data_IF_974012794903
#
_entry.id   IF_974012794903
#
_cell.length_a   1.000
_cell.length_b   1.000
_cell.length_c   1.000
_cell.angle_alpha   90.00
_cell.angle_beta   90.00
_cell.angle_gamma   90.00
#
_symmetry.space_group_name_H-M   'P 1'
#
loop_
_entity.id
_entity.type
_entity.pdbx_description
1 polymer ?
2 non-polymer ?
3 water ?
#
# COMPACT_ATOMS: atom_id res chain seq x y z
N UNK A 2 -20.87 -2.45 -6.84
CA UNK A 2 -20.79 -3.88 -7.19
C UNK A 2 -19.52 -4.53 -6.62
N UNK A 3 -19.70 -5.28 -5.54
CA UNK A 3 -18.61 -5.86 -4.77
C UNK A 3 -18.32 -7.31 -5.17
N UNK A 4 -17.41 -7.49 -6.13
CA UNK A 4 -17.12 -8.82 -6.67
C UNK A 4 -16.23 -9.66 -5.75
N UNK A 5 -16.49 -10.97 -5.73
CA UNK A 5 -15.67 -11.95 -5.03
C UNK A 5 -15.38 -11.57 -3.58
N UNK A 6 -16.42 -11.19 -2.85
CA UNK A 6 -16.29 -10.81 -1.45
C UNK A 6 -15.80 -11.97 -0.59
N UNK A 7 -16.28 -13.18 -0.85
CA UNK A 7 -15.95 -14.31 -0.01
C UNK A 7 -14.46 -14.63 -0.10
N UNK A 8 -13.93 -14.47 -1.31
CA UNK A 8 -12.52 -14.69 -1.58
C UNK A 8 -11.63 -13.76 -0.77
N UNK A 9 -11.98 -12.48 -0.75
CA UNK A 9 -11.14 -11.50 -0.07
C UNK A 9 -11.30 -11.65 1.43
N UNK A 10 -12.49 -11.99 1.88
CA UNK A 10 -12.72 -12.23 3.31
C UNK A 10 -11.86 -13.38 3.81
N UNK A 11 -11.83 -14.46 3.04
CA UNK A 11 -11.02 -15.62 3.41
C UNK A 11 -9.54 -15.27 3.34
N UNK A 12 -9.14 -14.54 2.30
CA UNK A 12 -7.74 -14.18 2.14
C UNK A 12 -7.24 -13.34 3.33
N UNK A 13 -8.09 -12.45 3.84
CA UNK A 13 -7.71 -11.63 4.98
C UNK A 13 -7.51 -12.49 6.23
N UNK A 14 -8.34 -13.51 6.37
CA UNK A 14 -8.18 -14.50 7.42
C UNK A 14 -6.86 -15.26 7.27
N UNK A 15 -6.49 -15.60 6.04
CA UNK A 15 -5.29 -16.40 5.79
C UNK A 15 -4.02 -15.56 5.97
N UNK A 16 -4.02 -14.35 5.43
CA UNK A 16 -2.85 -13.47 5.50
C UNK A 16 -2.45 -13.18 6.95
N UNK A 17 -3.44 -13.16 7.83
CA UNK A 17 -3.22 -12.88 9.24
C UNK A 17 -3.05 -14.17 10.05
N UNK A 18 -2.89 -15.29 9.34
CA UNK A 18 -2.68 -16.60 9.97
C UNK A 18 -3.69 -16.91 11.08
N UNK A 19 -4.97 -16.63 10.82
CA UNK A 19 -6.01 -16.87 11.81
C UNK A 19 -6.75 -18.19 11.55
N UNK A 20 -6.34 -18.90 10.50
CA UNK A 20 -6.87 -20.24 10.22
C UNK A 20 -5.98 -21.33 10.82
N UNK A 21 -4.66 -21.17 10.68
CA UNK A 21 -3.72 -22.22 11.04
C UNK A 21 -4.04 -23.51 10.28
N UNK A 51 3.38 -15.88 9.21
CA UNK A 51 2.26 -14.93 9.13
C UNK A 51 2.61 -13.80 8.17
N UNK A 52 1.94 -13.76 7.03
CA UNK A 52 2.39 -12.96 5.88
C UNK A 52 2.19 -11.45 6.03
N UNK A 53 1.29 -11.04 6.90
CA UNK A 53 1.19 -9.63 7.30
C UNK A 53 0.95 -9.57 8.80
N UNK A 54 1.34 -8.46 9.41
CA UNK A 54 1.07 -8.22 10.82
C UNK A 54 0.16 -7.01 11.03
N UNK A 55 -0.46 -6.52 9.97
CA UNK A 55 -1.21 -5.26 10.08
C UNK A 55 -2.60 -5.46 10.68
N UNK A 56 -3.07 -6.70 10.74
CA UNK A 56 -4.35 -7.01 11.35
C UNK A 56 -5.52 -6.77 10.42
N UNK A 57 -6.70 -7.23 10.83
CA UNK A 57 -7.88 -7.22 9.97
C UNK A 57 -8.41 -5.82 9.66
N UNK A 58 -8.47 -4.95 10.66
CA UNK A 58 -9.00 -3.60 10.45
C UNK A 58 -8.22 -2.86 9.36
N UNK A 59 -6.91 -3.03 9.35
CA UNK A 59 -6.07 -2.33 8.39
C UNK A 59 -6.13 -2.98 7.01
N UNK A 60 -6.39 -4.28 6.95
CA UNK A 60 -6.65 -4.95 5.69
C UNK A 60 -8.00 -4.49 5.15
N UNK A 61 -8.98 -4.34 6.04
CA UNK A 61 -10.30 -3.84 5.66
C UNK A 61 -10.15 -2.47 5.02
N UNK A 62 -9.43 -1.57 5.71
CA UNK A 62 -9.16 -0.24 5.19
C UNK A 62 -8.57 -0.29 3.80
N UNK A 63 -7.56 -1.13 3.62
CA UNK A 63 -6.86 -1.24 2.35
C UNK A 63 -7.79 -1.73 1.26
N UNK A 64 -8.66 -2.68 1.61
CA UNK A 64 -9.65 -3.19 0.66
C UNK A 64 -10.56 -2.08 0.19
N UNK A 65 -11.09 -1.31 1.12
CA UNK A 65 -12.01 -0.25 0.78
C UNK A 65 -11.34 0.80 -0.11
N UNK A 66 -10.11 1.15 0.21
CA UNK A 66 -9.36 2.12 -0.58
C UNK A 66 -9.13 1.63 -2.00
N UNK A 67 -8.77 0.35 -2.15
CA UNK A 67 -8.52 -0.16 -3.48
C UNK A 67 -9.84 -0.28 -4.24
N UNK A 68 -10.88 -0.79 -3.59
CA UNK A 68 -12.16 -0.95 -4.28
C UNK A 68 -12.72 0.43 -4.69
N UNK A 69 -12.32 1.47 -3.96
CA UNK A 69 -12.76 2.81 -4.29
C UNK A 69 -12.10 3.34 -5.57
N UNK A 70 -10.78 3.17 -5.72
CA UNK A 70 -10.11 3.72 -6.90
C UNK A 70 -10.49 2.94 -8.16
N UNK A 71 -10.89 1.68 -7.97
CA UNK A 71 -11.40 0.88 -9.09
C UNK A 71 -12.81 1.33 -9.46
N UNK A 72 -13.66 1.50 -8.45
CA UNK A 72 -15.04 1.90 -8.68
C UNK A 72 -15.12 3.33 -9.21
N UNK A 73 -14.25 4.20 -8.72
CA UNK A 73 -14.28 5.61 -9.11
C UNK A 73 -13.43 5.90 -10.35
N UNK A 74 -12.64 4.93 -10.77
CA UNK A 74 -11.79 5.10 -11.93
C UNK A 74 -10.65 6.08 -11.73
N UNK A 75 -10.05 6.08 -10.54
CA UNK A 75 -8.79 6.79 -10.33
C UNK A 75 -7.69 5.95 -10.99
N UNK A 76 -6.91 6.54 -11.91
CA UNK A 76 -5.88 5.74 -12.59
C UNK A 76 -4.58 5.68 -11.80
N UNK A 77 -3.78 4.64 -12.07
CA UNK A 77 -2.48 4.50 -11.44
C UNK A 77 -2.23 3.12 -10.89
N UNK A 78 -0.97 2.85 -10.56
CA UNK A 78 -0.58 1.60 -9.93
C UNK A 78 -0.78 1.68 -8.41
N UNK A 79 -0.40 0.61 -7.72
CA UNK A 79 -0.35 0.56 -6.27
C UNK A 79 1.10 0.40 -5.85
N UNK A 80 1.50 0.99 -4.73
CA UNK A 80 2.86 0.84 -4.25
C UNK A 80 2.92 0.80 -2.73
N UNK A 81 3.71 -0.15 -2.21
CA UNK A 81 4.01 -0.18 -0.79
C UNK A 81 5.52 -0.11 -0.54
N UNK A 82 5.91 0.80 0.35
CA UNK A 82 7.28 0.90 0.82
C UNK A 82 7.36 0.39 2.26
N UNK A 83 8.15 -0.66 2.47
CA UNK A 83 8.20 -1.34 3.77
C UNK A 83 7.13 -2.41 3.79
N UNK A 84 7.48 -3.62 3.36
CA UNK A 84 6.47 -4.62 2.99
C UNK A 84 6.48 -5.86 3.89
N UNK A 85 7.52 -6.02 4.70
CA UNK A 85 7.64 -7.18 5.58
C UNK A 85 7.62 -8.47 4.74
N UNK A 86 6.63 -9.33 4.93
CA UNK A 86 6.58 -10.61 4.22
C UNK A 86 5.75 -10.50 2.93
N UNK A 87 5.20 -9.32 2.69
CA UNK A 87 4.58 -8.99 1.41
C UNK A 87 3.07 -9.09 1.42
N UNK A 88 2.49 -9.36 2.58
CA UNK A 88 1.08 -9.66 2.72
C UNK A 88 0.14 -8.57 2.21
N UNK A 89 0.39 -7.32 2.60
CA UNK A 89 -0.44 -6.21 2.17
C UNK A 89 -0.39 -6.06 0.65
N UNK A 90 0.78 -6.30 0.07
CA UNK A 90 0.92 -6.23 -1.39
C UNK A 90 0.26 -7.41 -2.07
N UNK A 91 0.33 -8.57 -1.42
CA UNK A 91 -0.36 -9.76 -1.90
C UNK A 91 -1.85 -9.46 -1.95
N UNK A 92 -2.38 -8.92 -0.86
CA UNK A 92 -3.80 -8.58 -0.78
C UNK A 92 -4.19 -7.57 -1.86
N UNK A 93 -3.34 -6.59 -2.12
CA UNK A 93 -3.64 -5.58 -3.13
C UNK A 93 -3.73 -6.24 -4.49
N UNK A 94 -2.78 -7.13 -4.77
CA UNK A 94 -2.82 -7.91 -6.01
C UNK A 94 -4.09 -8.74 -6.09
N UNK A 95 -4.53 -9.26 -4.94
CA UNK A 95 -5.71 -10.10 -4.89
C UNK A 95 -6.99 -9.31 -5.18
N UNK A 96 -7.07 -8.08 -4.71
CA UNK A 96 -8.27 -7.29 -4.98
C UNK A 96 -8.35 -7.02 -6.48
N UNK A 97 -7.21 -6.83 -7.13
CA UNK A 97 -7.19 -6.69 -8.58
C UNK A 97 -7.70 -7.96 -9.25
N UNK A 98 -7.31 -9.10 -8.68
CA UNK A 98 -7.77 -10.41 -9.16
C UNK A 98 -9.29 -10.51 -9.04
N UNK A 99 -9.80 -10.16 -7.85
CA UNK A 99 -11.22 -10.28 -7.56
C UNK A 99 -12.10 -9.43 -8.47
N UNK A 100 -11.54 -8.32 -8.97
CA UNK A 100 -12.32 -7.38 -9.78
C UNK A 100 -12.00 -7.47 -11.27
N UNK A 101 -11.07 -8.32 -11.63
CA UNK A 101 -10.75 -8.55 -13.03
C UNK A 101 -9.98 -7.42 -13.68
N UNK A 102 -9.23 -6.67 -12.88
CA UNK A 102 -8.36 -5.62 -13.40
C UNK A 102 -6.99 -6.21 -13.72
N UNK A 103 -6.63 -6.21 -15.01
CA UNK A 103 -5.39 -6.83 -15.48
C UNK A 103 -4.33 -5.80 -15.85
N UNK A 104 -4.65 -4.52 -15.68
CA UNK A 104 -3.78 -3.46 -16.16
C UNK A 104 -2.87 -2.88 -15.11
N UNK A 105 -3.38 -2.76 -13.89
CA UNK A 105 -2.67 -2.11 -12.81
C UNK A 105 -1.57 -3.00 -12.25
N UNK A 106 -0.50 -2.37 -11.78
CA UNK A 106 0.63 -3.07 -11.21
C UNK A 106 0.73 -2.77 -9.72
N UNK A 107 1.19 -3.78 -8.96
CA UNK A 107 1.50 -3.63 -7.55
C UNK A 107 3.02 -3.57 -7.40
N UNK A 108 3.52 -2.44 -6.89
CA UNK A 108 4.95 -2.28 -6.66
C UNK A 108 5.32 -2.59 -5.21
N UNK A 109 6.18 -3.59 -5.05
CA UNK A 109 6.64 -4.04 -3.74
C UNK A 109 8.03 -3.46 -3.49
N UNK A 110 8.10 -2.43 -2.63
CA UNK A 110 9.32 -1.63 -2.50
C UNK A 110 9.95 -1.79 -1.12
N UNK A 111 11.19 -2.25 -1.09
CA UNK A 111 11.88 -2.46 0.18
C UNK A 111 13.35 -2.81 -0.01
N UNK A 112 14.06 -2.83 1.11
CA UNK A 112 15.32 -3.56 1.22
C UNK A 112 14.96 -4.87 1.90
N UNK A 113 15.50 -5.97 1.41
CA UNK A 113 15.07 -7.30 1.86
C UNK A 113 16.15 -8.04 2.63
N UNK A 142 15.71 -11.76 1.70
CA UNK A 142 14.37 -12.31 1.90
C UNK A 142 13.47 -11.99 0.71
N UNK A 143 14.05 -11.39 -0.32
CA UNK A 143 13.28 -11.07 -1.53
C UNK A 143 12.63 -12.32 -2.11
N UNK A 144 13.40 -13.40 -2.23
CA UNK A 144 12.88 -14.63 -2.81
C UNK A 144 11.78 -15.22 -1.93
N UNK A 145 11.89 -15.04 -0.62
CA UNK A 145 10.86 -15.50 0.31
C UNK A 145 9.54 -14.76 0.04
N UNK A 146 9.63 -13.46 -0.21
CA UNK A 146 8.43 -12.66 -0.47
C UNK A 146 7.81 -13.10 -1.79
N UNK A 147 8.65 -13.24 -2.81
CA UNK A 147 8.22 -13.71 -4.12
C UNK A 147 7.47 -15.02 -4.02
N UNK A 148 7.88 -15.87 -3.09
CA UNK A 148 7.32 -17.20 -2.97
C UNK A 148 6.02 -17.14 -2.20
N UNK A 149 5.89 -16.14 -1.35
CA UNK A 149 4.62 -15.93 -0.66
C UNK A 149 3.55 -15.57 -1.67
N UNK A 150 3.88 -14.72 -2.64
CA UNK A 150 2.98 -14.43 -3.75
C UNK A 150 2.62 -15.71 -4.52
N UNK A 151 3.64 -16.52 -4.80
CA UNK A 151 3.44 -17.75 -5.59
C UNK A 151 2.47 -18.71 -4.89
N UNK A 152 2.51 -18.73 -3.56
CA UNK A 152 1.63 -19.60 -2.77
C UNK A 152 0.13 -19.35 -3.02
N UNK A 153 -0.24 -18.09 -3.22
CA UNK A 153 -1.63 -17.74 -3.47
C UNK A 153 -1.90 -17.73 -4.96
N UNK A 154 -0.86 -17.98 -5.75
CA UNK A 154 -0.97 -18.01 -7.19
C UNK A 154 -1.10 -16.62 -7.76
N UNK A 155 -0.33 -15.68 -7.23
CA UNK A 155 -0.39 -14.29 -7.68
C UNK A 155 0.99 -13.69 -8.00
N UNK A 156 1.99 -14.56 -8.19
CA UNK A 156 3.29 -14.08 -8.67
C UNK A 156 3.28 -14.05 -10.19
N UNK A 157 2.92 -12.90 -10.75
CA UNK A 157 2.80 -12.76 -12.19
C UNK A 157 3.22 -11.38 -12.68
N UNK A 158 2.77 -11.01 -13.88
CA UNK A 158 3.16 -9.75 -14.52
C UNK A 158 2.61 -8.48 -13.86
N UNK A 159 1.56 -8.62 -13.05
CA UNK A 159 0.99 -7.45 -12.38
C UNK A 159 1.69 -7.14 -11.04
N UNK A 160 2.79 -7.83 -10.78
CA UNK A 160 3.57 -7.62 -9.56
C UNK A 160 5.03 -7.35 -9.91
N UNK A 161 5.52 -6.18 -9.46
CA UNK A 161 6.89 -5.75 -9.71
C UNK A 161 7.64 -5.48 -8.41
N UNK A 162 8.90 -5.87 -8.35
CA UNK A 162 9.71 -5.70 -7.16
C UNK A 162 10.82 -4.64 -7.38
N UNK A 163 10.99 -3.76 -6.40
CA UNK A 163 12.05 -2.75 -6.42
C UNK A 163 12.95 -2.91 -5.20
N UNK A 164 13.98 -3.76 -5.29
CA UNK A 164 14.84 -4.00 -4.15
C UNK A 164 15.98 -2.97 -4.07
N UNK A 165 16.34 -2.56 -2.85
CA UNK A 165 17.39 -1.58 -2.66
C UNK A 165 17.12 -0.66 -1.48
N UNK A 166 18.12 0.15 -1.13
CA UNK A 166 17.89 1.22 -0.16
C UNK A 166 16.97 2.24 -0.80
N UNK A 167 16.00 2.71 -0.02
CA UNK A 167 15.09 3.75 -0.46
C UNK A 167 15.87 4.96 -0.99
N UNK A 168 16.99 5.25 -0.32
CA UNK A 168 17.94 6.27 -0.76
C UNK A 168 18.20 6.24 -2.27
N UNK A 169 18.49 5.05 -2.80
CA UNK A 169 18.88 4.91 -4.20
C UNK A 169 17.70 4.70 -5.17
N UNK A 170 16.78 3.83 -4.78
CA UNK A 170 15.74 3.35 -5.71
C UNK A 170 14.62 4.35 -5.97
N UNK A 171 14.06 4.89 -4.89
CA UNK A 171 12.89 5.77 -4.98
C UNK A 171 13.08 6.99 -5.89
N UNK A 172 14.23 7.69 -5.77
CA UNK A 172 14.48 8.87 -6.61
C UNK A 172 14.17 8.66 -8.09
N UNK A 173 14.46 7.46 -8.58
CA UNK A 173 14.40 7.17 -10.02
C UNK A 173 13.38 6.09 -10.36
N UNK A 174 12.50 5.77 -9.41
CA UNK A 174 11.58 4.64 -9.55
C UNK A 174 10.83 4.64 -10.89
N UNK A 175 10.72 3.47 -11.54
CA UNK A 175 10.01 3.35 -12.82
C UNK A 175 8.48 3.40 -12.68
N UNK A 176 7.98 4.20 -11.75
CA UNK A 176 6.56 4.36 -11.53
C UNK A 176 6.09 5.70 -12.12
N UNK A 177 5.02 5.67 -12.90
CA UNK A 177 4.50 6.87 -13.56
C UNK A 177 3.37 7.51 -12.76
N UNK A 178 2.44 6.69 -12.28
CA UNK A 178 1.32 7.19 -11.50
C UNK A 178 0.76 6.14 -10.55
N UNK A 179 0.26 6.62 -9.41
CA UNK A 179 -0.27 5.76 -8.37
C UNK A 179 -1.71 6.12 -8.07
N UNK A 180 -2.51 5.10 -7.77
CA UNK A 180 -3.84 5.28 -7.22
C UNK A 180 -3.82 5.05 -5.72
N UNK A 181 -2.88 4.21 -5.27
CA UNK A 181 -2.69 3.93 -3.85
C UNK A 181 -1.20 3.95 -3.51
N UNK A 182 -0.88 4.60 -2.40
CA UNK A 182 0.47 4.63 -1.87
C UNK A 182 0.40 4.24 -0.41
N UNK A 183 1.09 3.17 -0.05
CA UNK A 183 1.03 2.67 1.32
C UNK A 183 2.43 2.60 1.93
N UNK A 184 2.56 3.14 3.15
CA UNK A 184 3.84 3.20 3.87
C UNK A 184 3.74 2.57 5.25
N UNK A 185 4.76 1.81 5.63
CA UNK A 185 4.89 1.34 7.00
C UNK A 185 5.89 2.23 7.72
N UNK A 186 5.41 3.40 8.13
CA UNK A 186 6.27 4.51 8.51
C UNK A 186 6.80 4.49 9.93
N UNK A 187 7.76 3.60 10.20
CA UNK A 187 8.42 3.58 11.50
C UNK A 187 9.50 4.67 11.60
N UNK A 188 10.07 5.04 10.46
CA UNK A 188 11.28 5.87 10.44
C UNK A 188 11.14 7.12 9.60
N UNK A 189 11.66 8.22 10.14
CA UNK A 189 11.55 9.53 9.51
C UNK A 189 12.01 9.51 8.07
N UNK A 190 13.24 9.06 7.84
CA UNK A 190 13.86 9.17 6.53
C UNK A 190 13.21 8.26 5.48
N UNK A 191 12.73 7.09 5.89
CA UNK A 191 12.04 6.19 4.96
C UNK A 191 10.71 6.82 4.53
N UNK A 192 9.98 7.31 5.52
CA UNK A 192 8.73 8.05 5.31
C UNK A 192 8.91 9.24 4.36
N UNK A 193 9.89 10.09 4.62
CA UNK A 193 10.12 11.26 3.77
C UNK A 193 10.56 10.86 2.37
N UNK A 194 11.45 9.87 2.26
CA UNK A 194 11.90 9.40 0.95
C UNK A 194 10.72 8.88 0.14
N UNK A 195 9.82 8.17 0.80
CA UNK A 195 8.66 7.58 0.13
C UNK A 195 7.67 8.66 -0.31
N UNK A 196 7.26 9.49 0.64
CA UNK A 196 6.31 10.56 0.35
C UNK A 196 6.83 11.54 -0.69
N UNK A 197 8.05 12.04 -0.50
CA UNK A 197 8.58 13.06 -1.39
C UNK A 197 8.69 12.59 -2.82
N UNK A 198 9.07 11.33 -3.00
CA UNK A 198 9.27 10.78 -4.33
C UNK A 198 8.01 10.20 -4.99
N UNK A 199 7.11 9.62 -4.20
CA UNK A 199 5.93 8.95 -4.76
C UNK A 199 4.60 9.71 -4.61
N UNK A 200 4.45 10.59 -3.63
CA UNK A 200 3.17 11.33 -3.51
C UNK A 200 2.85 12.12 -4.77
N UNK A 201 3.86 12.78 -5.37
CA UNK A 201 3.58 13.52 -6.61
C UNK A 201 3.03 12.64 -7.73
N UNK A 202 3.29 11.34 -7.65
CA UNK A 202 2.81 10.40 -8.66
C UNK A 202 1.38 9.97 -8.37
N UNK A 203 0.87 10.36 -7.20
CA UNK A 203 -0.46 9.95 -6.80
C UNK A 203 -1.54 10.74 -7.52
N UNK A 204 -2.43 10.01 -8.21
CA UNK A 204 -3.50 10.62 -8.96
C UNK A 204 -4.47 11.37 -8.05
N UNK A 205 -5.23 12.32 -8.63
CA UNK A 205 -6.34 12.92 -7.91
C UNK A 205 -7.36 11.85 -7.53
N UNK A 206 -7.72 11.78 -6.25
CA UNK A 206 -8.62 10.77 -5.75
C UNK A 206 -7.91 9.52 -5.28
N UNK A 207 -6.58 9.50 -5.42
CA UNK A 207 -5.76 8.40 -4.94
C UNK A 207 -5.69 8.44 -3.42
N UNK A 208 -5.28 7.32 -2.81
CA UNK A 208 -5.16 7.23 -1.36
C UNK A 208 -3.72 7.13 -0.93
N UNK A 209 -3.40 7.78 0.19
CA UNK A 209 -2.15 7.54 0.88
C UNK A 209 -2.50 6.92 2.23
N UNK A 210 -1.87 5.80 2.53
CA UNK A 210 -2.10 5.10 3.78
C UNK A 210 -0.78 4.98 4.55
N UNK A 211 -0.79 5.41 5.80
CA UNK A 211 0.38 5.35 6.66
C UNK A 211 0.06 4.44 7.83
N UNK A 212 0.76 3.30 7.89
CA UNK A 212 0.42 2.22 8.81
C UNK A 212 0.72 2.53 10.28
N UNK A 213 1.74 3.34 10.52
CA UNK A 213 2.18 3.67 11.87
C UNK A 213 1.92 5.13 12.23
N UNK A 214 0.94 5.75 11.57
CA UNK A 214 0.75 7.21 11.67
C UNK A 214 0.71 7.73 13.10
N UNK A 215 0.02 7.06 13.98
CA UNK A 215 -0.26 7.64 15.30
C UNK A 215 0.89 7.43 16.28
N UNK A 216 1.97 6.81 15.81
CA UNK A 216 3.24 6.91 16.50
C UNK A 216 3.67 8.38 16.44
N UNK A 217 3.86 9.03 17.62
CA UNK A 217 4.10 10.47 17.61
C UNK A 217 5.19 10.93 16.63
N UNK A 218 6.30 10.20 16.55
CA UNK A 218 7.38 10.56 15.64
C UNK A 218 7.00 10.36 14.18
N UNK A 219 6.11 9.41 13.89
CA UNK A 219 5.64 9.23 12.52
C UNK A 219 4.70 10.38 12.16
N UNK A 220 3.83 10.67 13.10
CA UNK A 220 2.87 11.77 13.00
C UNK A 220 3.58 13.10 12.73
N UNK A 221 4.63 13.39 13.49
CA UNK A 221 5.39 14.62 13.29
C UNK A 221 5.96 14.67 11.87
N UNK A 222 6.50 13.55 11.40
CA UNK A 222 7.14 13.50 10.09
C UNK A 222 6.12 13.69 8.96
N UNK A 223 4.96 13.06 9.09
CA UNK A 223 3.91 13.17 8.10
C UNK A 223 3.37 14.60 8.07
N UNK A 224 3.22 15.19 9.25
CA UNK A 224 2.71 16.55 9.34
C UNK A 224 3.67 17.53 8.68
N UNK A 225 4.96 17.36 8.95
CA UNK A 225 5.98 18.17 8.32
C UNK A 225 5.95 18.07 6.81
N UNK A 226 5.73 16.86 6.30
CA UNK A 226 5.66 16.69 4.85
C UNK A 226 4.45 17.40 4.26
N UNK A 227 3.32 17.31 4.95
CA UNK A 227 2.10 17.93 4.46
C UNK A 227 2.22 19.46 4.46
N UNK A 228 2.88 19.99 5.48
CA UNK A 228 3.12 21.43 5.56
C UNK A 228 3.96 21.90 4.36
N UNK A 229 5.05 21.18 4.09
CA UNK A 229 5.93 21.50 2.97
C UNK A 229 5.20 21.69 1.65
N UNK A 230 4.24 20.80 1.37
CA UNK A 230 3.56 20.80 0.07
C UNK A 230 2.20 21.45 0.12
N UNK A 231 1.81 21.97 1.28
CA UNK A 231 0.51 22.59 1.44
C UNK A 231 -0.62 21.61 1.23
N UNK A 232 -0.47 20.41 1.80
CA UNK A 232 -1.51 19.38 1.75
C UNK A 232 -2.43 19.55 2.96
N UNK A 233 -3.73 19.71 2.71
CA UNK A 233 -4.70 19.90 3.80
C UNK A 233 -5.84 18.88 3.78
N UNK A 234 -5.84 17.93 2.85
CA UNK A 234 -6.85 16.88 2.84
C UNK A 234 -6.90 16.23 4.21
N UNK A 235 -8.10 16.17 4.82
CA UNK A 235 -8.16 15.71 6.21
C UNK A 235 -7.69 14.27 6.38
N UNK A 236 -6.96 14.03 7.47
CA UNK A 236 -6.50 12.69 7.80
C UNK A 236 -7.64 11.93 8.45
N UNK A 237 -7.72 10.64 8.19
CA UNK A 237 -8.75 9.80 8.79
C UNK A 237 -8.15 8.64 9.54
N UNK A 238 -8.63 8.44 10.76
CA UNK A 238 -8.17 7.36 11.60
C UNK A 238 -8.72 6.04 11.09
N UNK A 239 -7.96 4.98 11.28
CA UNK A 239 -8.41 3.65 10.91
C UNK A 239 -8.74 2.84 12.17
N UNK A 240 -7.75 2.73 13.06
CA UNK A 240 -7.87 1.85 14.22
C UNK A 240 -7.05 2.36 15.40
N UNK A 241 -6.75 3.66 15.42
CA UNK A 241 -5.95 4.23 16.48
C UNK A 241 -4.47 4.01 16.28
N UNK A 242 -4.10 3.33 15.19
CA UNK A 242 -2.70 3.08 14.86
C UNK A 242 -2.34 3.63 13.49
N UNK A 243 -3.06 3.19 12.46
CA UNK A 243 -2.85 3.68 11.11
C UNK A 243 -3.80 4.81 10.74
N UNK A 244 -3.47 5.51 9.66
CA UNK A 244 -4.30 6.59 9.16
C UNK A 244 -4.13 6.70 7.66
N UNK A 245 -4.99 7.49 7.03
CA UNK A 245 -4.97 7.65 5.58
C UNK A 245 -5.65 8.95 5.20
N UNK A 246 -5.41 9.40 3.98
CA UNK A 246 -6.20 10.48 3.42
C UNK A 246 -6.31 10.26 1.93
N UNK A 247 -7.30 10.92 1.33
CA UNK A 247 -7.55 10.81 -0.09
C UNK A 247 -7.23 12.13 -0.76
N UNK A 248 -6.35 12.09 -1.76
CA UNK A 248 -5.98 13.30 -2.49
C UNK A 248 -7.21 13.88 -3.19
N UNK A 249 -7.45 15.16 -2.98
CA UNK A 249 -8.65 15.81 -3.50
C UNK A 249 -8.71 15.68 -5.02
N UNK A 250 -9.91 15.76 -5.57
CA UNK A 250 -10.11 15.72 -7.01
C UNK A 250 -9.64 17.01 -7.66
#
# INVERSE_FOLDING_TARGET
>A
MPSQNALYLDLLKKVLTNTIYSDRPHPNAWQDNTDYRQAARAKGTDWPTVAHTMIGLERLDNLQHCVEAVLADGVPGDFAETGVWRGGACIFMRAVLQAFGDTGRTVWVVDSFQGMPESSAQDHQADQAMALHEYNDVLGVSLETVRQNFARYGLLDEQVRFLPGWFRDTLPTAPIQELAVLRLDGDLYESTMDSLRNLYPKLSPGGFVIIDDYFLPSCQDAVKGFRAELGITEPIHDIDGQGAYWRRSW
#
